data_IF_919673398975
#
_entry.id   IF_919673398975
#
_cell.length_a   1.000
_cell.length_b   1.000
_cell.length_c   1.000
_cell.angle_alpha   90.00
_cell.angle_beta   90.00
_cell.angle_gamma   90.00
#
_symmetry.space_group_name_H-M   'P 1'
#
loop_
_entity.id
_entity.type
_entity.pdbx_description
1 polymer ?
#
# COMPACT_ATOMS: atom_id res chain seq x y z
N UNK A 1 -21.41 -49.57 -19.39
CA UNK A 1 -21.59 -48.44 -20.49
C UNK A 1 -21.50 -47.05 -19.84
N UNK A 2 -21.46 -46.85 -18.57
CA UNK A 2 -21.22 -45.42 -17.80
C UNK A 2 -20.26 -44.85 -17.62
N UNK A 3 -18.78 -45.89 -17.82
CA UNK A 3 -17.42 -45.56 -17.39
C UNK A 3 -16.67 -44.83 -17.87
N UNK A 4 -17.27 -44.25 -19.40
CA UNK A 4 -16.81 -43.48 -20.31
C UNK A 4 -17.19 -42.22 -20.03
N UNK A 5 -18.64 -42.04 -19.19
CA UNK A 5 -19.01 -40.76 -18.79
C UNK A 5 -18.07 -40.31 -17.71
N UNK A 6 -17.84 -41.58 -16.39
CA UNK A 6 -16.83 -41.23 -15.32
C UNK A 6 -15.57 -40.45 -15.73
N UNK A 7 -14.78 -41.57 -16.89
CA UNK A 7 -13.82 -40.98 -17.23
C UNK A 7 -13.43 -39.52 -17.52
N UNK A 8 -14.34 -39.18 -18.59
CA UNK A 8 -14.69 -38.04 -19.26
C UNK A 8 -14.94 -36.64 -17.90
N UNK A 9 -15.74 -37.37 -17.18
CA UNK A 9 -16.08 -36.11 -15.86
C UNK A 9 -14.87 -36.17 -14.93
N UNK A 10 -13.92 -36.81 -14.96
CA UNK A 10 -12.87 -36.97 -13.80
C UNK A 10 -11.72 -36.18 -15.01
N UNK A 11 -11.65 -36.47 -16.20
CA UNK A 11 -10.69 -35.50 -16.82
C UNK A 11 -10.68 -34.13 -16.68
N UNK A 12 -12.00 -33.73 -16.97
CA UNK A 12 -12.86 -32.16 -16.94
C UNK A 12 -12.56 -32.05 -15.43
N UNK A 13 -12.46 -32.77 -14.30
CA UNK A 13 -12.39 -31.70 -12.53
C UNK A 13 -10.64 -31.84 -12.63
N UNK A 14 -10.06 -33.04 -13.22
CA UNK A 14 -8.49 -32.41 -13.20
C UNK A 14 -8.06 -31.84 -13.70
N UNK A 15 -8.25 -31.25 -14.77
CA UNK A 15 -7.63 -30.70 -15.64
C UNK A 15 -7.96 -29.05 -15.03
N UNK A 16 -9.09 -28.49 -14.58
CA UNK A 16 -9.79 -27.41 -13.89
C UNK A 16 -8.59 -27.39 -12.59
N UNK A 17 -8.86 -28.85 -11.88
CA UNK A 17 -8.21 -28.81 -10.33
C UNK A 17 -6.17 -28.10 -10.74
N UNK A 18 -6.28 -28.71 -11.38
CA UNK A 18 -4.73 -28.45 -12.20
C UNK A 18 -4.48 -27.09 -12.12
N UNK A 19 -4.89 -26.99 -12.95
CA UNK A 19 -4.86 -25.03 -13.64
C UNK A 19 -5.21 -24.60 -12.33
N UNK A 20 -6.62 -24.42 -11.51
CA UNK A 20 -6.33 -23.51 -10.42
C UNK A 20 -5.38 -23.64 -9.36
N UNK A 21 -4.74 -24.96 -9.42
CA UNK A 21 -3.30 -25.31 -8.46
C UNK A 21 -2.61 -24.47 -9.16
N UNK A 22 -2.37 -24.58 -10.39
CA UNK A 22 -0.83 -23.67 -10.95
C UNK A 22 -1.37 -22.14 -10.54
N UNK A 23 -2.51 -21.67 -11.50
CA UNK A 23 -2.71 -20.09 -10.81
C UNK A 23 -2.41 -19.83 -9.37
N UNK A 24 -2.98 -20.75 -8.08
CA UNK A 24 -2.69 -20.08 -6.43
C UNK A 24 -1.12 -20.59 -6.38
N UNK A 25 -0.45 -21.43 -7.18
CA UNK A 25 0.92 -21.57 -7.13
C UNK A 25 2.37 -20.19 -8.03
N UNK A 26 1.63 -19.78 -9.08
CA UNK A 26 2.26 -18.96 -9.67
C UNK A 26 1.45 -17.56 -8.77
N UNK A 27 0.64 -17.50 -8.40
CA UNK A 27 0.30 -15.88 -7.47
C UNK A 27 1.50 -16.08 -6.11
N UNK A 28 1.04 -17.33 -5.28
CA UNK A 28 2.16 -17.63 -4.26
C UNK A 28 3.52 -17.60 -4.47
N UNK A 29 4.28 -18.34 -5.74
CA UNK A 29 5.59 -17.87 -5.86
C UNK A 29 5.93 -16.39 -6.12
N UNK A 30 5.40 -15.38 -6.58
CA UNK A 30 5.62 -14.60 -7.01
C UNK A 30 5.73 -13.24 -5.91
N UNK A 31 4.67 -14.00 -4.80
CA UNK A 31 4.13 -12.81 -3.54
C UNK A 31 5.58 -13.55 -2.34
N UNK A 32 6.30 -14.36 -3.19
CA UNK A 32 7.93 -14.27 -2.07
C UNK A 32 8.78 -13.39 -2.20
N UNK A 33 8.87 -12.69 -3.38
CA UNK A 33 10.03 -11.78 -4.38
C UNK A 33 9.58 -10.54 -3.99
N UNK A 34 8.65 -10.00 -3.34
CA UNK A 34 7.90 -8.45 -3.26
C UNK A 34 7.92 -8.31 -1.44
N UNK A 35 9.14 -8.47 -1.18
CA UNK A 35 9.07 -7.36 -0.17
C UNK A 35 8.38 -5.91 -0.67
N UNK A 36 7.92 -5.70 0.43
CA UNK A 36 6.91 -4.04 -0.08
C UNK A 36 5.63 -4.35 -1.12
N UNK A 37 4.42 -3.65 -0.95
CA UNK A 37 3.30 -3.65 -1.57
C UNK A 37 3.47 -2.42 -2.35
N UNK A 38 3.89 -2.28 -3.44
CA UNK A 38 3.72 -1.38 -4.87
C UNK A 38 2.47 -1.22 -5.14
N UNK A 39 1.13 -0.45 -4.70
CA UNK A 39 -0.29 -0.55 -5.05
C UNK A 39 0.42 -0.18 -6.50
N UNK A 40 0.80 -0.84 -7.04
CA UNK A 40 0.64 -0.75 -8.92
C UNK A 40 -0.43 -0.92 -9.83
N UNK A 41 -1.37 0.29 -9.26
CA UNK A 41 -2.35 0.27 -10.36
C UNK A 41 -1.98 -0.35 -11.89
N UNK A 42 -2.17 -1.55 -11.91
CA UNK A 42 -3.20 -1.71 -12.95
C UNK A 42 -4.47 -1.74 -13.56
N UNK A 43 -4.51 -0.31 -14.03
CA UNK A 43 -5.45 0.07 -14.74
C UNK A 43 -5.86 -0.12 -15.61
N UNK A 44 -5.94 -1.47 -16.26
CA UNK A 44 -6.41 -1.67 -17.58
C UNK A 44 -7.77 -2.60 -17.54
N UNK A 45 -8.59 -1.99 -18.04
CA UNK A 45 -9.77 -2.50 -18.85
C UNK A 45 -10.45 -3.30 -18.46
N UNK A 46 -11.91 -3.24 -17.67
CA UNK A 46 -13.05 -3.66 -18.05
C UNK A 46 -14.26 -2.41 -17.37
N UNK A 47 -15.16 -1.29 -17.76
CA UNK A 47 -16.23 -1.53 -17.16
C UNK A 47 -16.61 -0.02 -16.66
N UNK A 48 -17.14 0.70 -18.11
CA UNK A 48 -18.57 1.36 -18.26
C UNK A 48 -18.64 2.17 -17.03
N UNK A 49 -18.49 3.34 -16.99
CA UNK A 49 -18.68 4.34 -15.79
C UNK A 49 -18.40 6.13 -15.84
N UNK A 50 -19.32 6.36 -15.90
CA UNK A 50 -19.07 7.94 -16.79
C UNK A 50 -18.89 8.76 -14.86
N UNK A 51 -18.25 10.07 -15.44
CA UNK A 51 -17.98 10.54 -14.24
C UNK A 51 -16.42 10.29 -13.56
N UNK A 52 -14.91 10.50 -13.83
CA UNK A 52 -14.39 10.42 -13.04
C UNK A 52 -13.26 11.95 -13.31
N UNK A 53 -14.20 12.56 -12.64
CA UNK A 53 -13.31 14.21 -12.30
C UNK A 53 -11.45 13.78 -12.18
N UNK A 54 -10.86 13.81 -12.90
CA UNK A 54 -9.17 13.39 -12.89
C UNK A 54 -8.52 14.40 -11.85
N UNK A 55 -8.47 14.20 -10.72
CA UNK A 55 -8.06 14.96 -9.54
C UNK A 55 -6.57 14.56 -10.25
N UNK A 56 -6.38 16.06 -10.33
CA UNK A 56 -4.93 16.31 -10.78
C UNK A 56 -4.22 16.08 -9.14
N UNK A 57 -3.46 14.56 -9.62
CA UNK A 57 -2.89 14.30 -8.49
C UNK A 57 -1.24 15.18 -7.97
N UNK A 58 -1.08 16.41 -6.84
CA UNK A 58 -0.33 17.17 -6.74
C UNK A 58 0.27 16.22 -5.99
N UNK A 59 2.12 15.57 -6.32
CA UNK A 59 2.66 14.62 -5.07
C UNK A 59 2.95 16.12 -4.20
N UNK A 60 3.14 15.03 -2.87
CA UNK A 60 3.88 16.03 -1.98
C UNK A 60 5.53 16.15 -1.70
N UNK A 61 5.86 17.12 -1.65
CA UNK A 61 7.32 17.62 -1.75
C UNK A 61 8.27 16.56 -0.96
N UNK A 62 7.73 15.56 0.01
CA UNK A 62 8.93 14.83 0.40
C UNK A 62 9.00 13.44 -0.40
N UNK A 63 8.41 13.70 -1.62
CA UNK A 63 8.38 12.96 -2.72
C UNK A 63 8.79 12.66 -3.93
N UNK A 64 9.58 13.93 -3.87
CA UNK A 64 10.74 14.49 -4.73
C UNK A 64 12.12 14.25 -4.48
N UNK A 65 12.72 13.37 -5.19
CA UNK A 65 14.32 13.85 -4.91
C UNK A 65 14.60 15.58 -5.30
N UNK A 66 16.14 15.23 -4.87
CA UNK A 66 16.93 17.15 -5.54
C UNK A 66 16.54 17.18 -6.71
N UNK A 67 16.32 15.88 -7.96
CA UNK A 67 16.00 16.93 -9.49
C UNK A 67 14.88 16.73 -9.75
N UNK A 68 13.59 16.85 -8.91
CA UNK A 68 12.44 17.16 -9.00
C UNK A 68 11.68 15.80 -9.53
N UNK A 69 12.58 14.51 -9.65
CA UNK A 69 11.53 13.32 -9.57
C UNK A 69 11.07 12.52 -8.94
N UNK A 70 9.58 12.06 -9.09
CA UNK A 70 9.40 11.24 -8.28
C UNK A 70 9.68 10.20 -7.40
N UNK A 71 10.02 10.07 -6.08
CA UNK A 71 10.50 8.88 -5.66
C UNK A 71 9.50 8.34 -5.08
N UNK A 72 9.34 6.84 -4.74
CA UNK A 72 8.09 5.97 -4.14
C UNK A 72 8.19 5.99 -2.49
N UNK A 73 9.13 6.69 -2.30
CA UNK A 73 9.32 6.46 -0.53
C UNK A 73 10.20 7.75 0.03
N UNK A 74 9.36 8.47 0.89
CA UNK A 74 9.94 9.88 1.87
C UNK A 74 11.11 9.48 2.08
N UNK A 75 12.29 10.29 1.67
CA UNK A 75 13.71 10.46 2.05
C UNK A 75 13.63 10.22 3.76
N UNK A 76 13.79 9.22 4.00
CA UNK A 76 14.26 9.06 5.36
C UNK A 76 15.52 9.70 5.90
N UNK A 77 15.55 10.68 6.15
CA UNK A 77 16.45 11.24 7.38
C UNK A 77 16.80 10.80 8.61
N UNK A 78 17.89 9.87 8.40
CA UNK A 78 18.25 9.86 10.32
C UNK A 78 19.20 11.08 10.42
N UNK A 79 18.10 11.79 11.41
CA UNK A 79 19.30 12.60 12.43
C UNK A 79 18.99 12.09 13.32
N UNK A 80 20.18 11.82 13.91
CA UNK A 80 21.38 11.64 15.31
C UNK A 80 20.57 12.45 16.26
N UNK A 81 19.39 12.30 17.45
CA UNK A 81 18.60 12.87 17.85
C UNK A 81 19.29 13.05 18.98
N UNK A 82 19.60 13.61 19.85
CA UNK A 82 19.49 13.79 21.24
C UNK A 82 18.68 13.37 22.47
N UNK A 83 18.50 12.75 23.52
CA UNK A 83 16.97 12.62 24.12
C UNK A 83 16.43 13.67 24.71
N UNK A 84 17.19 14.40 25.24
CA UNK A 84 16.26 16.02 25.67
C UNK A 84 16.30 16.52 23.93
N UNK A 85 16.91 16.36 23.10
CA UNK A 85 16.11 17.58 22.03
C UNK A 85 15.09 17.07 21.57
N UNK A 86 14.51 15.28 21.52
CA UNK A 86 13.66 14.56 21.56
C UNK A 86 12.58 14.55 21.73
N UNK A 87 12.44 14.52 23.48
CA UNK A 87 11.79 15.33 24.26
C UNK A 87 10.97 16.68 24.08
N UNK A 88 12.12 17.47 24.28
CA UNK A 88 11.69 19.21 23.93
C UNK A 88 10.57 18.95 22.56
N UNK A 89 10.93 18.09 21.25
CA UNK A 89 10.43 18.13 20.06
C UNK A 89 8.83 17.14 20.09
N UNK A 90 8.89 16.21 21.24
CA UNK A 90 7.66 15.91 21.54
C UNK A 90 6.61 17.00 22.56
N UNK A 91 7.23 17.49 23.16
CA UNK A 91 6.32 18.87 23.84
C UNK A 91 5.97 19.82 22.84
N UNK A 92 7.04 20.06 21.85
CA UNK A 92 6.54 21.42 21.15
C UNK A 92 5.18 20.47 19.66
N UNK A 93 5.18 19.42 19.89
CA UNK A 93 4.23 18.74 18.87
C UNK A 93 2.98 18.87 19.86
N UNK A 94 3.20 18.35 20.90
CA UNK A 94 2.22 18.35 22.09
C UNK A 94 0.81 19.68 22.07
N UNK A 95 2.06 20.66 22.64
CA UNK A 95 1.48 22.59 22.45
C UNK A 95 1.03 22.45 20.96
N UNK A 96 1.47 22.07 19.32
CA UNK A 96 1.12 22.82 18.65
C UNK A 96 0.02 22.09 18.24
N UNK A 97 -0.75 20.69 18.84
CA UNK A 97 -1.55 19.35 18.41
C UNK A 97 -3.03 20.71 18.58
N UNK A 98 -4.03 20.65 17.18
CA UNK A 98 -4.93 21.04 17.39
C UNK A 98 -6.67 20.50 17.93
N UNK A 99 -6.13 20.72 19.09
CA UNK A 99 -7.07 19.65 20.21
C UNK A 99 -6.75 19.75 21.79
N UNK A 100 -5.29 20.57 22.02
CA UNK A 100 -4.98 20.95 23.41
C UNK A 100 -5.34 22.09 23.92
N UNK A 101 -6.31 22.16 24.24
CA UNK A 101 -7.67 23.31 24.99
C UNK A 101 -6.51 23.26 26.61
N UNK A 102 -5.43 25.36 26.63
CA UNK A 102 -4.48 25.18 27.54
C UNK A 102 -5.35 25.68 28.51
N UNK A 103 -5.63 24.57 29.10
CA UNK A 103 -5.83 24.78 30.46
C UNK A 103 -5.33 24.84 31.60
N UNK A 104 -4.38 26.24 31.33
CA UNK A 104 -3.43 26.82 32.36
C UNK A 104 -3.15 28.47 32.05
N UNK A 105 -4.45 29.30 32.32
CA UNK A 105 -3.92 30.64 32.34
C UNK A 105 -4.78 31.41 33.83
N UNK A 106 -4.79 30.37 35.19
CA UNK A 106 -4.68 31.47 35.82
C UNK A 106 -4.16 30.67 37.50
N UNK A 107 -2.98 31.30 37.74
CA UNK A 107 -2.26 31.81 39.19
C UNK A 107 -0.98 31.68 38.93
N UNK A 108 -0.50 33.09 38.77
CA UNK A 108 0.08 33.51 39.71
C UNK A 108 0.38 35.74 39.72
#
# INVERSE_FOLDING_TARGET
>A
MLHLLYILAFTILAFIAVGNLIRNLIMFSFDRERTYPTNSSSMNNQGNGYYSSKKQFVPHPELLDSAGNLIKEPLLVMRSINVEDARQHLDALYEASPGHKRENSEEA
#
